data_IF_356377698801
#
_entry.id   IF_356377698801
#
_cell.length_a   1.000
_cell.length_b   1.000
_cell.length_c   1.000
_cell.angle_alpha   90.00
_cell.angle_beta   90.00
_cell.angle_gamma   90.00
#
_symmetry.space_group_name_H-M   'P 1'
#
loop_
_entity.id
_entity.type
_entity.pdbx_description
1 polymer ?
#
# COMPACT_ATOMS: atom_id res chain seq x y z
N UNK A 1 4.43 7.81 -16.06
CA UNK A 1 3.24 8.90 -14.41
C UNK A 1 4.76 8.98 -13.71
N UNK A 2 5.03 10.18 -13.28
CA UNK A 2 6.51 10.64 -12.28
C UNK A 2 6.01 11.14 -11.18
N UNK A 3 6.19 10.76 -10.45
CA UNK A 3 6.09 11.39 -8.57
C UNK A 3 7.80 11.41 -8.01
N UNK A 4 7.38 12.81 -7.28
CA UNK A 4 8.01 13.14 -6.52
C UNK A 4 8.40 12.31 -4.85
N UNK A 5 9.85 11.39 -4.84
CA UNK A 5 10.35 10.85 -3.47
C UNK A 5 9.52 12.52 -2.39
N UNK A 6 8.76 11.98 -1.79
CA UNK A 6 8.48 12.28 -0.19
C UNK A 6 9.52 12.42 0.95
N UNK A 7 9.99 13.31 2.01
CA UNK A 7 11.01 13.80 3.12
C UNK A 7 10.71 13.51 4.43
N UNK A 8 10.68 12.32 5.08
CA UNK A 8 10.05 11.71 6.04
C UNK A 8 11.07 12.14 7.18
N UNK A 9 11.16 13.44 7.95
CA UNK A 9 12.75 13.69 8.59
C UNK A 9 13.40 13.93 8.17
N UNK A 10 14.89 13.46 7.75
CA UNK A 10 15.86 13.46 7.17
C UNK A 10 16.48 12.14 5.99
N UNK A 11 14.86 11.55 5.83
CA UNK A 11 14.82 10.40 4.92
C UNK A 11 14.04 10.53 3.72
N UNK A 12 14.36 10.40 2.75
CA UNK A 12 13.64 10.41 1.47
C UNK A 12 13.34 9.14 1.24
N UNK A 13 11.89 8.64 0.83
CA UNK A 13 11.22 7.88 0.57
C UNK A 13 10.36 7.74 -0.94
N UNK A 14 10.44 6.35 -1.60
CA UNK A 14 9.41 6.76 -2.40
C UNK A 14 8.23 6.45 -2.70
N UNK A 15 7.03 7.52 -1.66
CA UNK A 15 5.78 7.55 -1.25
C UNK A 15 5.01 8.25 -2.29
N UNK A 16 4.04 7.41 -2.38
CA UNK A 16 3.11 7.99 -4.17
C UNK A 16 1.37 8.20 -3.03
N UNK A 17 0.98 9.25 -3.88
CA UNK A 17 -0.47 9.11 -3.64
C UNK A 17 -1.56 8.21 -4.61
N UNK A 18 -2.30 7.55 -4.11
CA UNK A 18 -3.14 7.00 -4.06
C UNK A 18 -4.62 6.78 -4.15
N UNK A 19 -5.47 6.08 -4.87
CA UNK A 19 -7.22 6.42 -4.31
C UNK A 19 -7.00 5.01 -4.21
N UNK A 20 -7.74 4.47 -2.79
CA UNK A 20 -8.61 3.08 -2.09
C UNK A 20 -9.60 3.17 -2.91
N UNK A 21 -10.73 2.43 -3.52
CA UNK A 21 -11.80 2.26 -4.03
C UNK A 21 -12.73 1.02 -3.43
N UNK A 22 -13.64 0.73 -2.74
CA UNK A 22 -14.36 -0.35 -2.68
C UNK A 22 -16.28 -0.08 -2.48
N UNK A 23 -16.95 -0.29 -3.26
CA UNK A 23 -18.01 0.16 -3.31
C UNK A 23 -18.22 1.34 -4.32
N UNK A 24 -18.94 2.29 -3.13
CA UNK A 24 -19.17 3.55 -3.37
C UNK A 24 -18.15 4.46 -3.00
N UNK A 25 -17.15 4.17 -1.96
CA UNK A 25 -16.53 4.74 -1.49
C UNK A 25 -14.89 4.26 -2.11
N UNK A 26 -14.96 6.03 -2.06
CA UNK A 26 -13.17 6.40 -2.65
C UNK A 26 -12.05 6.81 -1.33
N UNK A 27 -10.82 6.68 -1.78
CA UNK A 27 -10.51 7.99 -0.07
C UNK A 27 -8.59 7.61 -1.13
N UNK A 28 -8.46 9.43 -0.81
CA UNK A 28 -6.84 9.30 -1.19
C UNK A 28 -6.25 8.68 0.06
N UNK A 29 -4.79 8.07 -0.23
CA UNK A 29 -4.08 7.56 1.07
C UNK A 29 -2.34 7.18 0.47
N UNK A 30 -1.59 7.35 1.01
CA UNK A 30 -0.12 7.10 0.09
C UNK A 30 0.28 6.36 0.74
N UNK A 31 0.85 5.78 -0.06
CA UNK A 31 1.75 4.36 0.06
C UNK A 31 3.36 4.41 -0.42
N UNK A 32 3.93 3.48 0.32
CA UNK A 32 5.38 3.46 0.11
C UNK A 32 5.73 1.93 -1.25
N UNK A 33 6.06 2.54 -2.33
CA UNK A 33 6.85 1.60 -3.29
C UNK A 33 7.38 0.64 -2.85
N UNK A 34 7.11 0.16 -2.24
CA UNK A 34 8.53 -1.52 -1.70
C UNK A 34 8.26 -2.47 -2.54
N UNK A 35 9.63 -2.66 -3.59
CA UNK A 35 9.92 -4.21 -4.42
C UNK A 35 10.04 -4.95 -3.24
N UNK A 36 10.79 -5.03 -2.06
CA UNK A 36 10.82 -6.42 -1.07
C UNK A 36 9.08 -6.66 -0.27
N UNK A 37 8.08 -6.15 -0.70
CA UNK A 37 7.08 -7.00 -0.10
C UNK A 37 6.57 -7.52 -1.14
N UNK A 38 6.03 -8.82 -0.57
CA UNK A 38 5.16 -9.73 -1.27
C UNK A 38 3.78 -9.10 -2.37
N UNK A 39 2.92 -8.37 -1.06
CA UNK A 39 2.07 -8.56 -1.66
C UNK A 39 1.25 -6.16 -1.17
N UNK A 40 0.75 -5.89 -1.35
CA UNK A 40 -0.01 -4.80 -0.84
C UNK A 40 -0.72 -5.10 0.57
N UNK A 41 -0.45 -4.01 1.57
CA UNK A 41 -0.63 -4.35 2.62
C UNK A 41 -1.20 -2.67 3.25
N UNK A 42 -2.40 -2.74 3.81
CA UNK A 42 -2.44 -0.86 4.18
C UNK A 42 -3.33 -1.07 5.36
N UNK A 43 -3.58 0.37 6.08
CA UNK A 43 -3.72 -0.11 7.87
C UNK A 43 -5.09 -0.47 7.90
N UNK A 44 -5.34 -1.32 8.53
CA UNK A 44 -7.16 -1.64 8.65
C UNK A 44 -8.02 -0.43 9.21
N UNK A 45 -7.60 0.76 9.62
CA UNK A 45 -8.32 2.01 9.68
C UNK A 45 -9.01 2.39 8.28
N UNK A 46 -7.56 2.41 7.01
CA UNK A 46 -7.77 2.48 6.24
C UNK A 46 -9.01 1.70 5.23
N UNK A 47 -9.15 0.25 5.79
CA UNK A 47 -10.57 -0.70 5.62
C UNK A 47 -11.86 0.04 5.99
N UNK A 48 -11.64 0.51 7.19
CA UNK A 48 -13.02 0.66 7.85
C UNK A 48 -13.55 1.61 7.09
N UNK A 49 -12.70 2.74 6.83
CA UNK A 49 -12.78 4.12 6.06
C UNK A 49 -13.55 3.51 4.60
N UNK A 50 -13.17 2.82 4.33
CA UNK A 50 -13.82 2.08 2.88
C UNK A 50 -15.01 1.05 2.83
N UNK A 51 -15.37 1.25 4.45
CA UNK A 51 -16.76 0.40 4.87
C UNK A 51 -16.47 -1.43 4.56
N UNK A 52 -14.94 -1.79 4.78
CA UNK A 52 -14.57 -2.97 4.68
C UNK A 52 -15.05 -3.54 6.44
N UNK A 53 -15.78 -4.73 6.53
CA UNK A 53 -15.23 -5.46 8.14
C UNK A 53 -13.69 -6.21 7.82
N UNK A 54 -12.87 -5.88 8.28
CA UNK A 54 -11.55 -5.83 8.12
C UNK A 54 -11.50 -7.44 8.44
N UNK A 55 -12.18 -7.43 10.01
CA UNK A 55 -11.90 -9.25 10.31
C UNK A 55 -12.35 -10.09 9.88
N UNK A 56 -13.36 -10.12 8.97
CA UNK A 56 -13.91 -10.79 8.58
C UNK A 56 -13.20 -11.51 7.00
N UNK A 57 -11.97 -10.94 6.90
CA UNK A 57 -11.29 -11.50 5.51
C UNK A 57 -10.26 -12.65 6.17
N UNK A 58 -9.99 -13.64 4.89
CA UNK A 58 -9.14 -14.29 5.52
C UNK A 58 -7.88 -13.85 6.14
N UNK A 59 -7.47 -14.59 7.26
CA UNK A 59 -6.15 -13.84 8.16
C UNK A 59 -4.92 -14.62 7.58
N UNK A 60 -3.91 -13.83 7.45
CA UNK A 60 -2.35 -14.23 7.10
C UNK A 60 -1.71 -13.78 8.03
N UNK A 61 -0.36 -14.25 8.58
CA UNK A 61 0.95 -13.76 9.38
C UNK A 61 1.49 -13.44 9.07
N UNK A 62 2.41 -12.24 9.42
CA UNK A 62 3.65 -11.78 8.47
C UNK A 62 4.90 -11.59 9.56
N UNK A 63 5.91 -12.26 9.64
CA UNK A 63 6.84 -12.20 10.68
C UNK A 63 7.66 -11.07 10.34
N UNK A 64 8.08 -9.87 11.45
CA UNK A 64 8.67 -9.09 10.95
C UNK A 64 9.79 -9.36 11.75
N UNK A 65 11.25 -8.64 11.61
CA UNK A 65 12.49 -8.11 12.18
C UNK A 65 12.35 -8.58 13.77
N UNK A 66 12.62 -9.72 14.36
CA UNK A 66 12.65 -9.54 16.12
C UNK A 66 11.97 -10.96 16.33
N UNK A 67 10.99 -11.51 15.09
CA UNK A 67 10.31 -12.67 15.72
C UNK A 67 8.96 -12.44 15.66
N UNK A 68 8.40 -11.38 16.23
CA UNK A 68 6.94 -11.11 16.47
C UNK A 68 6.04 -10.99 14.86
N UNK A 69 4.87 -11.91 15.25
CA UNK A 69 3.93 -12.31 13.98
C UNK A 69 2.86 -10.64 13.84
N UNK A 70 2.82 -10.36 12.93
CA UNK A 70 1.22 -9.29 12.61
C UNK A 70 0.64 -10.31 11.72
N UNK A 71 -0.79 -9.65 12.53
CA UNK A 71 -1.80 -10.55 11.09
C UNK A 71 -2.43 -9.16 10.31
N UNK A 72 -2.06 -9.92 9.21
CA UNK A 72 -3.57 -8.99 8.34
C UNK A 72 -4.47 -9.58 7.68
N UNK A 73 -5.45 -9.00 7.11
CA UNK A 73 -6.80 -9.94 6.88
C UNK A 73 -6.77 -9.53 5.46
N UNK A 74 -6.73 -10.45 4.37
CA UNK A 74 -7.09 -10.24 2.63
C UNK A 74 -8.56 -9.79 2.41
N UNK A 75 -8.51 -8.34 2.04
CA UNK A 75 -9.75 -8.29 0.96
C UNK A 75 -9.34 -7.67 -0.39
N UNK A 76 -10.54 -8.21 -1.18
CA UNK A 76 -10.34 -7.44 -2.60
C UNK A 76 -10.66 -5.75 -2.83
N UNK A 77 -10.30 -4.92 -2.97
CA UNK A 77 -10.29 -3.99 -3.46
C UNK A 77 -9.30 -3.33 -4.71
N UNK A 78 -10.14 -2.14 -5.28
CA UNK A 78 -9.56 -1.50 -6.51
C UNK A 78 -8.31 -0.25 -6.28
N UNK A 79 -7.55 -0.31 -6.94
CA UNK A 79 -6.52 0.64 -6.44
C UNK A 79 -6.08 1.44 -7.66
N UNK A 80 -6.55 2.83 -7.46
CA UNK A 80 -6.66 3.73 -8.54
C UNK A 80 -5.53 4.32 -8.60
N UNK A 81 -4.27 4.10 -9.50
CA UNK A 81 -3.00 5.22 -9.56
C UNK A 81 -2.89 5.83 -11.00
N UNK A 82 -2.79 7.19 -11.03
CA UNK A 82 -2.54 8.02 -11.92
C UNK A 82 -4.07 7.90 -12.53
N UNK A 83 -5.36 7.80 -12.05
CA UNK A 83 -6.42 7.33 -12.98
C UNK A 83 -6.69 6.07 -13.37
N UNK A 84 -5.51 5.35 -12.89
CA UNK A 84 -5.71 3.76 -13.76
C UNK A 84 -5.87 2.94 -12.85
N UNK A 85 -7.27 2.57 -12.37
CA UNK A 85 -7.57 1.35 -11.70
C UNK A 85 -7.52 0.01 -11.71
N UNK A 86 -6.99 -1.00 -10.81
CA UNK A 86 -6.47 -1.86 -10.99
C UNK A 86 -7.36 -2.97 -9.95
N UNK A 87 -8.20 -4.08 -10.03
CA UNK A 87 -8.92 -5.07 -8.66
C UNK A 87 -7.71 -5.66 -8.77
N UNK A 88 -7.23 -5.52 -7.15
CA UNK A 88 -6.45 -6.48 -6.44
C UNK A 88 -7.04 -6.66 -5.53
N UNK A 89 -6.48 -8.01 -4.75
CA UNK A 89 -6.45 -8.26 -2.99
C UNK A 89 -5.52 -7.85 -2.09
N UNK A 90 -6.00 -6.96 -1.43
CA UNK A 90 -3.92 -6.49 -0.43
C UNK A 90 -4.85 -6.97 1.27
N UNK A 91 -3.64 -6.88 1.73
CA UNK A 91 -3.86 -7.38 3.11
C UNK A 91 -4.16 -5.97 3.89
N UNK A 92 -5.04 -6.17 5.22
CA UNK A 92 -5.31 -4.77 5.76
C UNK A 92 -4.83 -5.19 6.98
N UNK A 93 -4.09 -4.61 7.75
CA UNK A 93 -3.25 -4.96 9.28
C UNK A 93 -3.37 -3.70 9.82
N UNK A 94 -4.47 -4.60 11.55
CA UNK A 94 -4.63 -3.58 12.67
C UNK A 94 -3.20 -3.13 13.32
N UNK A 95 -3.56 -1.83 13.95
CA UNK A 95 -2.38 -1.25 14.41
C UNK A 95 -1.56 -1.96 15.73
N UNK A 96 -0.11 -2.33 15.53
CA UNK A 96 0.82 -2.97 16.31
C UNK A 96 1.22 -2.11 17.03
N UNK A 97 0.48 -2.56 18.80
CA UNK A 97 1.19 -2.03 20.12
C UNK A 97 1.01 -0.44 19.80
N UNK A 98 -0.12 0.06 19.48
CA UNK A 98 -0.24 1.72 19.28
C UNK A 98 0.27 2.62 18.31
N UNK A 99 0.65 1.51 17.58
CA UNK A 99 1.73 2.20 16.39
C UNK A 99 0.72 2.27 15.21
N UNK A 100 -0.01 3.62 14.50
CA UNK A 100 -0.34 3.45 13.28
C UNK A 100 0.72 3.61 12.23
N UNK A 101 0.16 3.10 11.09
CA UNK A 101 0.87 3.05 10.00
C UNK A 101 1.35 4.26 9.34
N UNK A 102 2.74 4.92 8.73
CA UNK A 102 2.42 6.62 8.74
C UNK A 102 1.81 6.53 7.07
N UNK A 103 2.07 5.35 6.23
CA UNK A 103 1.27 5.15 4.98
C UNK A 103 0.70 3.59 4.77
N UNK A 104 0.49 3.14 3.54
CA UNK A 104 0.81 1.77 3.18
C UNK A 104 1.76 1.84 2.54
N UNK A 105 1.70 0.45 2.35
CA UNK A 105 2.67 -0.34 1.54
C UNK A 105 2.16 -1.40 0.15
N UNK A 106 2.91 -1.01 -1.22
CA UNK A 106 2.76 -1.69 -2.46
C UNK A 106 3.74 -2.24 -2.90
N UNK A 107 3.54 -3.58 -3.21
CA UNK A 107 4.60 -4.82 -3.22
C UNK A 107 4.49 -5.41 -4.20
N UNK A 108 4.57 -6.87 -4.49
CA UNK A 108 4.81 -7.64 -5.54
C UNK A 108 3.16 -7.85 -6.15
N UNK A 109 2.57 -8.45 -5.39
CA UNK A 109 0.95 -8.58 -6.43
C UNK A 109 0.55 -7.01 -5.97
N UNK A 110 -0.24 -6.83 -6.84
CA UNK A 110 -1.54 -5.82 -6.53
C UNK A 110 -0.93 -4.48 -7.37
N UNK A 111 0.59 -4.38 -7.22
CA UNK A 111 1.37 -3.05 -7.72
C UNK A 111 2.85 -3.79 -8.83
N UNK A 112 3.44 -3.93 -8.64
CA UNK A 112 4.50 -4.33 -9.78
C UNK A 112 4.04 -5.67 -10.69
N UNK A 113 2.97 -6.12 -10.41
CA UNK A 113 2.46 -6.72 -11.53
C UNK A 113 1.87 -6.24 -12.41
N UNK A 114 1.42 -4.79 -11.95
CA UNK A 114 0.79 -4.19 -13.44
C UNK A 114 1.68 -2.94 -13.44
N UNK A 115 2.59 -2.38 -13.01
CA UNK A 115 3.78 -1.11 -13.06
C UNK A 115 5.11 -1.65 -12.93
N UNK A 116 5.49 -0.90 -14.34
CA UNK A 116 7.19 -0.97 -14.17
C UNK A 116 7.54 -0.01 -13.86
N UNK A 117 8.29 -0.30 -12.57
CA UNK A 117 8.92 0.75 -11.54
C UNK A 117 10.11 1.06 -11.63
N UNK A 118 10.00 2.49 -12.11
CA UNK A 118 11.78 3.16 -12.02
C UNK A 118 12.24 4.08 -11.07
N UNK A 119 12.85 3.64 -10.16
CA UNK A 119 13.71 4.51 -9.11
C UNK A 119 14.96 5.19 -9.14
N UNK A 120 14.84 6.83 -9.12
CA UNK A 120 15.84 7.41 -9.38
C UNK A 120 16.07 8.52 -8.24
N UNK A 121 16.65 7.99 -6.98
CA UNK A 121 16.91 8.68 -5.71
C UNK A 121 17.66 10.51 -6.41
N UNK A 122 18.53 9.88 -7.30
CA UNK A 122 19.56 11.24 -7.69
C UNK A 122 18.57 12.61 -8.04
N UNK A 123 17.59 12.06 -8.88
CA UNK A 123 16.19 13.46 -9.55
C UNK A 123 15.18 13.45 -8.32
N UNK A 124 15.26 12.43 -7.16
CA UNK A 124 14.04 12.17 -6.38
C UNK A 124 12.77 11.87 -6.98
N UNK A 125 12.81 11.05 -7.92
CA UNK A 125 11.86 10.60 -8.78
C UNK A 125 11.10 8.88 -8.73
N UNK A 126 9.84 8.37 -9.00
CA UNK A 126 9.68 7.62 -8.82
C UNK A 126 8.74 7.27 -10.46
N UNK A 127 9.21 6.61 -11.10
CA UNK A 127 8.71 6.61 -12.64
C UNK A 127 7.81 5.16 -13.14
N UNK A 128 6.25 5.41 -12.97
CA UNK A 128 5.40 4.45 -13.33
C UNK A 128 5.23 4.23 -14.88
N UNK A 129 5.13 2.86 -15.52
CA UNK A 129 4.85 2.45 -16.67
C UNK A 129 4.12 1.42 -16.33
N UNK A 130 2.65 1.69 -17.20
CA UNK A 130 1.09 1.04 -17.03
C UNK A 130 2.06 -0.59 -17.98
N UNK A 131 1.65 -1.91 -17.75
CA UNK A 131 1.95 -3.01 -18.76
C UNK A 131 0.41 -3.18 -19.08
#
# INVERSE_FOLDING_TARGET
>A
MKFSYKKYGQVLRPVIPIQLKSGSEVIGYEVLVDSGADLCIFSAEIGELLNINVTKGEPKEVFGVGGKASIYYLHPVEIIVGGWPKKITAGFMPDVAGRVMPYGIVGQKGFFEHFTVKFDLAKEEVELKQR
#
